data_IF_311116286042
#
_entry.id   IF_311116286042
#
_cell.length_a   1.000
_cell.length_b   1.000
_cell.length_c   1.000
_cell.angle_alpha   90.00
_cell.angle_beta   90.00
_cell.angle_gamma   90.00
#
_symmetry.space_group_name_H-M   'P 1'
#
loop_
_entity.id
_entity.type
_entity.pdbx_description
1 polymer ?
#
# COMPACT_ATOMS: atom_id res chain seq x y z
N UNK A 1 -5.07 -6.20 61.76
CA UNK A 1 -4.35 -5.06 61.97
C UNK A 1 -3.41 -5.63 61.07
N UNK A 2 -2.32 -5.85 60.80
CA UNK A 2 -1.52 -4.50 59.57
C UNK A 2 -0.67 -5.07 59.25
N UNK A 3 -0.78 -5.22 57.32
CA UNK A 3 0.49 -4.51 56.55
C UNK A 3 1.85 -5.22 56.45
N UNK A 4 1.90 -6.24 55.50
CA UNK A 4 2.68 -5.70 54.05
C UNK A 4 3.99 -5.28 54.14
N UNK A 5 5.15 -6.12 53.40
CA UNK A 5 5.71 -5.65 52.27
C UNK A 5 7.07 -7.01 52.38
N UNK A 6 7.38 -7.72 51.31
CA UNK A 6 7.79 -7.33 49.92
C UNK A 6 8.89 -7.49 49.61
N UNK A 7 9.17 -8.16 49.01
CA UNK A 7 10.43 -7.82 47.47
C UNK A 7 11.43 -8.32 47.58
N UNK A 8 12.83 -9.48 47.41
CA UNK A 8 12.47 -9.68 45.98
C UNK A 8 13.75 -10.52 45.81
N UNK A 9 14.32 -11.21 44.50
CA UNK A 9 13.90 -10.95 43.27
C UNK A 9 14.66 -12.52 42.68
N UNK A 10 13.23 -13.24 42.33
CA UNK A 10 13.58 -14.46 41.70
C UNK A 10 13.96 -13.37 40.75
N UNK A 11 15.30 -14.28 39.73
CA UNK A 11 15.49 -14.14 38.58
C UNK A 11 15.30 -15.07 37.47
N UNK A 12 14.05 -13.96 36.85
CA UNK A 12 13.50 -14.85 35.28
C UNK A 12 14.05 -14.25 34.29
N UNK A 13 14.76 -14.92 33.88
CA UNK A 13 15.67 -14.35 32.72
C UNK A 13 15.20 -15.06 31.59
N UNK A 14 14.10 -13.62 31.24
CA UNK A 14 13.36 -13.87 29.72
C UNK A 14 13.80 -13.17 28.83
N UNK A 15 14.14 -14.76 28.11
CA UNK A 15 14.73 -14.78 26.53
C UNK A 15 13.79 -14.10 25.76
N UNK A 16 14.20 -13.25 25.90
CA UNK A 16 13.29 -12.15 24.17
C UNK A 16 14.12 -13.07 23.59
N UNK A 17 13.48 -14.17 22.99
CA UNK A 17 13.94 -15.09 21.21
C UNK A 17 13.13 -13.66 20.50
N UNK A 18 13.66 -12.62 20.56
CA UNK A 18 13.82 -11.87 18.77
C UNK A 18 13.85 -12.61 18.05
N UNK A 19 13.10 -13.49 17.75
CA UNK A 19 12.42 -13.88 16.49
C UNK A 19 13.01 -12.94 15.46
N UNK A 20 14.41 -13.05 14.99
CA UNK A 20 14.31 -11.80 14.16
C UNK A 20 13.77 -11.95 12.76
N UNK A 21 13.06 -11.05 12.45
CA UNK A 21 12.49 -11.06 11.34
C UNK A 21 13.02 -11.20 10.43
N UNK A 22 12.72 -12.80 9.71
CA UNK A 22 13.39 -12.69 8.36
C UNK A 22 13.76 -10.94 8.04
N UNK A 23 15.25 -11.06 7.46
CA UNK A 23 14.78 -9.54 6.51
C UNK A 23 14.06 -9.68 5.71
N UNK A 24 13.22 -8.97 5.48
CA UNK A 24 11.95 -8.87 4.50
C UNK A 24 12.85 -8.70 3.30
N UNK A 25 12.42 -9.96 1.98
CA UNK A 25 13.03 -9.89 0.91
C UNK A 25 12.96 -8.61 0.03
N UNK A 26 14.11 -7.20 0.23
CA UNK A 26 14.21 -6.47 -0.36
C UNK A 26 13.51 -6.69 -1.65
N UNK A 27 12.12 -6.35 -2.38
CA UNK A 27 11.99 -6.52 -3.73
C UNK A 27 12.69 -5.63 -4.42
N UNK A 28 13.65 -6.12 -5.62
CA UNK A 28 13.95 -4.88 -6.87
C UNK A 28 13.65 -4.61 -7.85
N UNK A 29 13.90 -3.65 -8.40
CA UNK A 29 13.14 -3.14 -9.13
C UNK A 29 12.66 -3.98 -10.39
N UNK A 30 13.26 -5.05 -11.00
CA UNK A 30 13.31 -5.94 -11.85
C UNK A 30 11.80 -6.72 -11.47
N UNK A 31 12.06 -7.08 -10.03
CA UNK A 31 10.86 -7.84 -10.07
C UNK A 31 9.27 -7.14 -9.58
N UNK A 32 9.80 -6.04 -8.98
CA UNK A 32 8.58 -4.86 -8.65
C UNK A 32 7.32 -5.12 -9.53
N UNK A 33 7.35 -4.99 -10.57
CA UNK A 33 6.21 -5.43 -11.52
C UNK A 33 5.08 -6.73 -10.93
N UNK A 34 6.16 -7.74 -10.91
CA UNK A 34 5.25 -9.08 -10.44
C UNK A 34 4.84 -9.33 -9.14
N UNK A 35 5.16 -8.03 -8.25
CA UNK A 35 4.22 -7.92 -7.38
C UNK A 35 3.23 -6.84 -6.93
N UNK A 36 3.15 -5.98 -7.84
CA UNK A 36 2.42 -4.83 -7.80
C UNK A 36 0.94 -5.28 -8.91
N UNK A 37 1.55 -5.74 -10.31
CA UNK A 37 0.52 -6.32 -11.16
C UNK A 37 -0.99 -7.01 -10.49
N UNK A 38 -0.82 -7.80 -9.56
CA UNK A 38 -1.60 -8.73 -9.19
C UNK A 38 -2.68 -7.75 -8.51
N UNK A 39 -2.19 -6.51 -7.55
CA UNK A 39 -2.80 -5.56 -6.60
C UNK A 39 -3.67 -4.83 -7.62
N UNK A 40 -3.13 -4.02 -8.60
CA UNK A 40 -3.50 -3.22 -10.01
C UNK A 40 -4.49 -4.07 -10.60
N UNK A 41 -4.49 -5.68 -10.98
CA UNK A 41 -5.47 -6.05 -11.75
C UNK A 41 -6.48 -6.69 -10.53
N UNK A 42 -6.32 -6.80 -9.25
CA UNK A 42 -7.43 -6.79 -8.26
C UNK A 42 -8.13 -5.52 -8.56
N UNK A 43 -8.06 -4.38 -7.95
CA UNK A 43 -8.76 -3.30 -8.50
C UNK A 43 -8.85 -3.02 -9.27
N UNK A 44 -8.69 -3.65 -10.70
CA UNK A 44 -9.73 -3.51 -11.51
C UNK A 44 -10.82 -4.50 -11.82
N UNK A 45 -10.70 -5.35 -10.95
CA UNK A 45 -12.05 -6.09 -10.87
C UNK A 45 -13.11 -6.14 -9.45
N UNK A 46 -12.74 -5.51 -8.57
CA UNK A 46 -13.51 -5.42 -7.65
C UNK A 46 -12.96 -3.74 -7.16
N UNK A 47 -13.69 -2.90 -7.41
CA UNK A 47 -13.81 -1.31 -6.87
C UNK A 47 -14.39 -0.77 -5.74
N UNK A 48 -14.81 -2.26 -5.34
CA UNK A 48 -14.96 -1.50 -3.91
C UNK A 48 -14.56 -0.70 -2.54
N UNK A 49 -14.77 -0.52 -1.52
CA UNK A 49 -14.08 0.33 -0.54
C UNK A 49 -13.41 -0.47 -0.11
N UNK A 50 -13.75 -1.46 0.59
CA UNK A 50 -12.85 -2.76 1.78
C UNK A 50 -11.57 -3.07 0.34
N UNK A 51 -12.08 -3.81 -0.96
CA UNK A 51 -10.79 -4.15 -2.17
C UNK A 51 -9.81 -3.09 -2.12
N UNK A 52 -9.87 -1.96 -2.07
CA UNK A 52 -9.14 -0.29 -2.30
C UNK A 52 -8.57 -0.11 -1.59
N UNK A 53 -9.15 -0.49 -0.04
CA UNK A 53 -8.30 -0.21 1.29
C UNK A 53 -7.35 -1.49 1.50
N UNK A 54 -7.50 -2.50 0.79
CA UNK A 54 -6.56 -3.75 0.94
C UNK A 54 -5.31 -3.35 -0.13
N UNK A 55 -5.86 -3.14 -1.72
CA UNK A 55 -4.88 -2.56 -2.52
C UNK A 55 -3.89 -1.37 -1.78
N UNK A 56 -4.40 -0.54 -1.52
CA UNK A 56 -3.49 1.09 -0.55
C UNK A 56 -2.88 -0.07 0.20
N UNK A 57 -3.23 -0.60 1.01
CA UNK A 57 -2.45 -0.98 2.49
C UNK A 57 -1.46 -2.00 1.55
N UNK A 58 -1.31 -2.93 0.69
CA UNK A 58 -0.33 -3.40 0.41
C UNK A 58 0.75 -2.65 -0.48
N UNK A 59 0.31 -1.48 -0.53
CA UNK A 59 1.18 -0.19 -1.45
C UNK A 59 2.01 0.04 -0.27
N UNK A 60 1.51 0.81 0.98
CA UNK A 60 1.58 1.31 1.81
C UNK A 60 2.75 0.18 3.12
N UNK A 61 2.59 -1.31 2.74
CA UNK A 61 3.38 -1.89 3.71
C UNK A 61 4.38 -2.65 2.70
N UNK A 62 4.76 -2.26 1.77
CA UNK A 62 5.35 -2.70 0.68
C UNK A 62 6.84 -2.48 0.85
N UNK A 63 8.02 -3.56 0.68
CA UNK A 63 9.28 -2.87 0.97
C UNK A 63 10.08 -3.07 0.28
N UNK A 64 10.66 -1.84 -0.94
CA UNK A 64 11.32 -2.12 -2.06
C UNK A 64 12.75 -2.03 -1.28
N UNK A 65 13.72 -2.56 -2.15
CA UNK A 65 15.43 -1.77 -1.79
C UNK A 65 15.90 -0.95 -2.60
N UNK A 66 15.39 -0.26 -3.69
CA UNK A 66 15.83 0.11 -4.77
C UNK A 66 14.63 1.85 -4.70
N UNK A 67 15.75 2.95 -4.07
CA UNK A 67 15.35 4.26 -4.64
C UNK A 67 14.57 5.08 -5.70
N UNK A 68 14.83 3.52 -6.47
CA UNK A 68 14.63 4.40 -8.15
C UNK A 68 13.53 3.66 -7.97
N UNK A 69 12.92 2.68 -7.56
CA UNK A 69 10.91 2.30 -7.49
C UNK A 69 10.40 3.65 -6.60
N UNK A 70 10.58 4.11 -5.83
CA UNK A 70 10.34 5.44 -4.75
C UNK A 70 9.93 6.21 -5.21
N UNK A 71 9.54 6.95 -6.68
CA UNK A 71 8.37 7.55 -7.28
C UNK A 71 7.21 7.06 -7.86
N UNK A 72 7.29 5.70 -8.42
CA UNK A 72 6.34 5.05 -9.23
C UNK A 72 5.58 4.60 -7.88
N UNK A 73 6.49 3.96 -7.28
CA UNK A 73 5.27 3.56 -5.77
C UNK A 73 4.65 4.20 -5.04
N UNK A 74 5.21 5.74 -4.65
CA UNK A 74 4.42 6.68 -3.89
C UNK A 74 3.29 7.12 -4.75
N UNK A 75 3.46 7.08 -6.05
CA UNK A 75 2.66 8.10 -6.76
C UNK A 75 1.27 6.52 -7.05
N UNK A 76 1.39 5.20 -7.55
CA UNK A 76 0.75 4.17 -6.88
C UNK A 76 0.13 4.37 -5.72
N UNK A 77 0.69 4.35 -4.61
CA UNK A 77 0.00 4.49 -3.19
C UNK A 77 -0.83 5.56 -3.21
N UNK A 78 -0.70 6.95 -3.34
CA UNK A 78 -1.44 8.05 -3.59
C UNK A 78 -2.90 8.15 -4.20
N UNK A 79 -2.31 7.51 -5.44
CA UNK A 79 -3.76 7.25 -6.40
C UNK A 79 -4.54 6.15 -6.02
N UNK A 80 -4.39 5.11 -5.19
CA UNK A 80 -5.18 4.21 -4.35
C UNK A 80 -5.69 5.16 -2.95
N UNK A 81 -4.65 6.03 -2.57
CA UNK A 81 -5.41 6.63 -0.86
C UNK A 81 -6.24 7.86 -1.61
N UNK A 82 -6.24 8.24 -2.44
CA UNK A 82 -7.23 9.03 -2.67
C UNK A 82 -8.47 8.89 -3.27
N UNK A 83 -7.93 7.50 -4.20
CA UNK A 83 -9.49 6.91 -4.71
C UNK A 83 -10.11 6.16 -3.70
N UNK A 84 -9.26 5.89 -2.67
CA UNK A 84 -10.22 5.15 -1.78
C UNK A 84 -11.30 6.59 -0.36
N UNK A 85 -10.69 7.59 -0.41
CA UNK A 85 -11.16 9.03 0.03
C UNK A 85 -11.92 9.45 -0.96
N UNK A 86 -11.95 9.19 -2.10
CA UNK A 86 -13.75 9.36 -3.19
C UNK A 86 -14.63 8.45 -2.39
N UNK A 87 -14.20 6.75 -2.41
CA UNK A 87 -14.95 5.99 -1.59
C UNK A 87 -16.05 6.49 -0.28
N UNK A 88 -15.23 7.10 0.30
CA UNK A 88 -15.77 7.31 2.02
C UNK A 88 -16.58 8.60 1.47
N UNK A 89 -16.08 9.74 0.93
CA UNK A 89 -16.72 11.00 0.90
C UNK A 89 -17.23 11.12 -0.16
N UNK A 90 -17.61 10.96 -1.28
CA UNK A 90 -18.02 11.23 -2.56
C UNK A 90 -17.34 12.85 -3.02
N UNK A 91 -16.69 12.95 -2.54
CA UNK A 91 -15.61 14.05 -3.58
C UNK A 91 -14.60 13.73 -4.51
N UNK A 92 -15.08 14.54 -5.91
CA UNK A 92 -14.85 14.32 -6.88
C UNK A 92 -13.40 15.07 -7.47
N UNK A 93 -12.86 16.02 -5.73
CA UNK A 93 -11.67 16.36 -5.93
C UNK A 93 -10.29 15.14 -5.88
N UNK A 94 -10.58 14.13 -4.84
CA UNK A 94 -10.26 12.68 -4.88
C UNK A 94 -10.16 11.89 -6.16
N UNK A 95 -11.22 11.80 -6.80
CA UNK A 95 -11.00 11.28 -8.30
C UNK A 95 -10.28 12.07 -8.93
N UNK A 96 -10.00 13.17 -9.23
CA UNK A 96 -8.82 14.11 -9.67
C UNK A 96 -7.68 13.91 -9.30
N UNK A 97 -7.66 14.03 -7.96
CA UNK A 97 -6.21 13.39 -7.67
C UNK A 97 -5.93 12.11 -7.66
N UNK A 98 -6.76 11.04 -7.74
CA UNK A 98 -6.28 9.69 -8.13
C UNK A 98 -5.73 9.53 -9.59
N UNK A 99 -6.61 10.08 -10.45
CA UNK A 99 -6.05 9.96 -12.25
C UNK A 99 -4.55 10.65 -12.16
N UNK A 100 -4.49 11.77 -11.61
CA UNK A 100 -3.31 12.46 -11.81
C UNK A 100 -1.90 11.95 -10.83
N UNK A 101 -2.17 10.76 -10.01
CA UNK A 101 -1.60 10.03 -9.76
C UNK A 101 -1.24 8.95 -10.36
N UNK A 102 -2.01 8.24 -10.95
CA UNK A 102 -2.42 7.22 -12.28
C UNK A 102 -1.65 7.50 -13.32
N UNK A 103 -1.67 8.21 -13.58
CA UNK A 103 -0.93 9.07 -15.07
C UNK A 103 0.21 9.40 -14.82
N UNK A 104 0.99 9.83 -13.35
CA UNK A 104 2.54 9.70 -12.88
C UNK A 104 2.71 8.37 -13.30
N UNK A 105 2.14 7.13 -12.12
CA UNK A 105 3.02 5.91 -12.36
C UNK A 105 2.78 5.33 -13.72
N UNK A 106 1.80 5.91 -14.64
CA UNK A 106 1.81 4.60 -15.74
C UNK A 106 3.32 5.42 -16.57
N UNK A 107 3.59 6.52 -16.21
CA UNK A 107 4.47 6.81 -17.27
C UNK A 107 5.94 6.71 -16.68
N UNK A 108 6.31 6.30 -15.56
CA UNK A 108 6.90 6.11 -15.11
C UNK A 108 7.10 4.35 -14.55
N UNK A 109 6.09 3.85 -14.92
CA UNK A 109 6.28 1.85 -15.20
C UNK A 109 5.41 1.58 -16.46
N UNK A 110 5.99 2.13 -17.73
CA UNK A 110 5.81 1.83 -18.95
C UNK A 110 4.94 -0.11 -19.27
N UNK A 111 5.75 -0.80 -18.64
CA UNK A 111 5.16 -2.06 -18.17
C UNK A 111 4.04 -2.55 -17.81
N UNK A 112 3.10 -1.35 -16.71
CA UNK A 112 1.95 -1.71 -16.09
C UNK A 112 0.90 -0.28 -17.25
N UNK A 113 1.63 0.27 -18.16
CA UNK A 113 1.00 0.93 -19.04
C UNK A 113 -0.40 1.28 -18.89
N UNK A 114 -1.04 -0.22 -19.56
CA UNK A 114 -2.36 -0.88 -20.29
C UNK A 114 -3.05 -1.17 -18.63
N UNK A 115 -2.57 -1.59 -17.61
CA UNK A 115 -3.48 -1.88 -16.23
C UNK A 115 -3.69 -0.76 -15.66
N UNK A 116 -2.81 0.74 -15.57
CA UNK A 116 -3.18 1.63 -15.57
C UNK A 116 -4.08 2.22 -15.86
N UNK A 117 -3.93 2.60 -17.47
CA UNK A 117 -5.14 3.34 -17.81
C UNK A 117 -6.80 2.44 -17.88
N UNK A 118 -6.55 1.34 -17.87
CA UNK A 118 -8.14 0.78 -17.31
C UNK A 118 -8.50 1.15 -16.28
N UNK A 119 -7.55 1.33 -14.94
CA UNK A 119 -8.02 2.14 -13.98
C UNK A 119 -8.09 3.56 -13.96
N UNK A 120 -7.50 4.51 -14.97
CA UNK A 120 -7.84 5.70 -14.68
C UNK A 120 -9.14 5.62 -15.83
N UNK A 121 -9.57 4.91 -16.86
CA UNK A 121 -10.70 4.76 -17.35
C UNK A 121 -11.95 4.40 -16.77
N UNK A 122 -11.50 3.47 -15.46
CA UNK A 122 -13.15 2.89 -14.58
C UNK A 122 -13.08 4.08 -13.41
N UNK A 123 -12.08 5.52 -13.18
CA UNK A 123 -12.45 6.02 -12.29
C UNK A 123 -12.45 7.61 -13.32
N UNK A 124 -12.33 7.45 -14.30
CA UNK A 124 -13.78 8.69 -15.25
C UNK A 124 -14.91 8.41 -15.45
N UNK A 125 -15.49 7.47 -16.06
CA UNK A 125 -16.55 6.75 -15.87
C UNK A 125 -17.61 6.94 -14.36
N UNK A 126 -16.79 6.87 -13.42
CA UNK A 126 -17.22 7.31 -12.14
C UNK A 126 -17.71 8.49 -11.95
N UNK A 127 -17.16 9.66 -12.63
CA UNK A 127 -16.94 11.65 -12.53
C UNK A 127 -17.51 11.76 -13.86
N UNK A 128 -18.13 11.58 -14.56
CA UNK A 128 -19.16 11.65 -15.58
C UNK A 128 -20.54 11.60 -14.82
#
# INVERSE_FOLDING_TARGET
MLILAFAGLGLVAVFFTHEAAKPSELVSMENYVIHVEPWISQAHRDQSLANITVVRDNFLNFKGSDHSMGATHLALFLAFDAWQRFLITGDNNNINQSLKHFSVAKDLLPELRVEIENLENLLRQKNA
#
